data_IF_474668708112
#
_entry.id   IF_474668708112
#
_cell.length_a   1.000
_cell.length_b   1.000
_cell.length_c   1.000
_cell.angle_alpha   90.00
_cell.angle_beta   90.00
_cell.angle_gamma   90.00
#
_symmetry.space_group_name_H-M   'P 1'
#
loop_
_entity.id
_entity.type
_entity.pdbx_description
1 polymer ?
#
# COMPACT_ATOMS: atom_id res chain seq x y z
N UNK A 1 11.55 -8.83 -9.51
CA UNK A 1 11.35 -7.79 -8.88
C UNK A 1 9.68 -7.33 -9.64
N UNK A 2 8.47 -7.69 -8.46
CA UNK A 2 7.32 -7.71 -8.78
C UNK A 2 7.08 -5.96 -9.92
N UNK A 3 6.04 -6.01 -10.90
CA UNK A 3 6.01 -5.00 -11.14
C UNK A 3 4.87 -3.78 -11.02
N UNK A 4 3.91 -4.25 -10.29
CA UNK A 4 2.85 -3.98 -9.19
C UNK A 4 3.34 -3.34 -8.28
N UNK A 5 4.43 -3.40 -7.63
CA UNK A 5 4.69 -2.71 -6.49
C UNK A 5 5.36 -1.49 -6.67
N UNK A 6 4.41 -0.82 -6.05
CA UNK A 6 4.61 0.69 -5.96
C UNK A 6 6.14 1.20 -5.24
N UNK A 7 6.47 1.97 -5.95
CA UNK A 7 7.83 2.63 -4.94
C UNK A 7 7.97 4.04 -5.71
N UNK A 8 8.99 4.92 -4.59
CA UNK A 8 9.15 5.99 -4.62
C UNK A 8 9.19 6.43 -5.87
N UNK A 9 8.73 7.00 -6.58
CA UNK A 9 9.17 7.90 -7.83
C UNK A 9 8.35 6.54 -9.12
N UNK A 10 7.75 5.47 -8.55
CA UNK A 10 7.01 4.96 -9.46
C UNK A 10 5.79 4.04 -9.09
N UNK A 11 4.85 5.38 -8.54
CA UNK A 11 3.24 5.22 -8.34
C UNK A 11 2.66 3.99 -9.31
N UNK A 12 1.59 3.72 -8.56
CA UNK A 12 0.89 2.40 -9.73
C UNK A 12 -0.64 3.16 -9.61
N UNK A 13 -1.37 3.22 -10.93
CA UNK A 13 -2.79 2.96 -10.78
C UNK A 13 -3.39 1.73 -10.38
N UNK A 14 -4.77 1.85 -9.68
CA UNK A 14 -6.00 0.34 -9.08
C UNK A 14 -6.23 0.14 -10.53
N UNK A 15 -6.60 -1.05 -10.36
CA UNK A 15 -7.11 -1.74 -11.56
C UNK A 15 -8.95 -0.88 -12.31
N UNK A 16 -8.77 -0.38 -11.32
CA UNK A 16 -10.33 0.52 -11.99
C UNK A 16 -9.99 1.62 -12.62
N UNK A 17 -8.37 1.98 -12.36
CA UNK A 17 -7.94 3.08 -13.21
C UNK A 17 -8.28 4.50 -12.33
N UNK A 18 -9.07 4.62 -11.37
CA UNK A 18 -9.91 5.62 -10.42
C UNK A 18 -8.76 6.27 -9.33
N UNK A 19 -7.62 5.54 -8.95
CA UNK A 19 -6.84 5.83 -7.86
C UNK A 19 -5.14 5.59 -8.03
N UNK A 20 -4.58 6.48 -7.25
CA UNK A 20 -3.05 5.71 -8.07
C UNK A 20 -2.46 5.64 -6.47
N UNK A 21 -1.94 4.87 -5.82
CA UNK A 21 -0.74 4.50 -4.75
C UNK A 21 0.70 5.32 -5.10
N UNK A 22 0.87 6.04 -4.05
CA UNK A 22 2.79 6.45 -4.34
C UNK A 22 2.85 5.57 -2.42
N UNK A 23 4.34 5.50 -2.61
CA UNK A 23 4.95 4.96 -1.82
C UNK A 23 6.24 6.20 -1.39
N UNK A 24 5.54 7.27 -0.51
CA UNK A 24 6.46 8.55 -0.59
C UNK A 24 6.95 8.81 1.19
N UNK A 25 8.11 9.77 0.92
CA UNK A 25 9.14 9.03 2.12
C UNK A 25 8.72 9.40 3.84
N UNK A 26 8.19 8.78 4.44
CA UNK A 26 7.80 8.90 5.99
C UNK A 26 8.84 9.81 6.83
N UNK A 27 8.27 10.42 8.02
CA UNK A 27 9.33 10.48 8.84
C UNK A 27 10.72 9.31 9.53
N UNK A 28 11.71 9.41 9.47
CA UNK A 28 13.19 8.58 9.70
C UNK A 28 12.75 8.00 11.16
N UNK A 29 13.13 6.86 10.90
CA UNK A 29 13.00 5.69 12.24
C UNK A 29 14.38 5.73 12.66
N UNK A 30 14.89 6.12 13.76
CA UNK A 30 16.17 5.66 14.10
C UNK A 30 17.48 6.13 12.92
N UNK A 31 17.21 7.09 12.18
CA UNK A 31 18.21 7.45 11.14
C UNK A 31 17.52 6.67 9.45
N UNK A 32 16.72 5.55 10.04
CA UNK A 32 16.20 4.45 8.66
C UNK A 32 15.55 5.65 8.31
N UNK A 33 15.30 5.48 6.25
CA UNK A 33 14.12 5.71 6.03
C UNK A 33 12.90 4.93 6.10
N UNK A 34 12.35 5.89 6.11
CA UNK A 34 10.90 5.04 5.81
C UNK A 34 9.72 5.20 4.89
N UNK A 35 8.92 4.49 4.74
CA UNK A 35 7.80 5.10 3.11
C UNK A 35 6.46 4.79 4.40
N UNK A 36 5.62 5.97 3.22
CA UNK A 36 4.44 5.72 3.34
C UNK A 36 3.29 5.39 2.73
N UNK A 37 2.07 4.64 2.66
CA UNK A 37 1.34 4.41 1.59
C UNK A 37 0.32 5.83 1.31
N UNK A 38 0.08 6.39 0.28
CA UNK A 38 -0.34 7.64 -0.07
C UNK A 38 -1.12 7.52 -1.45
N UNK A 39 -2.68 6.96 -1.44
CA UNK A 39 -3.47 7.54 -2.26
C UNK A 39 -3.86 8.57 -2.66
N UNK A 40 -3.98 8.98 -3.93
CA UNK A 40 -4.63 9.57 -4.95
C UNK A 40 -6.22 9.34 -5.61
N UNK A 41 -7.01 10.20 -5.35
CA UNK A 41 -7.72 9.98 -6.85
C UNK A 41 -7.18 10.54 -8.09
N UNK A 42 -7.93 10.54 -9.12
CA UNK A 42 -7.55 11.10 -10.42
C UNK A 42 -7.22 12.38 -10.67
N UNK A 43 -8.65 13.26 -9.66
CA UNK A 43 -8.02 14.64 -9.77
C UNK A 43 -6.33 15.05 -9.10
N UNK A 44 -6.26 14.16 -8.45
CA UNK A 44 -4.76 14.29 -7.47
C UNK A 44 -5.30 14.42 -6.15
N UNK A 45 -5.99 14.50 -6.03
CA UNK A 45 -6.21 15.00 -4.13
C UNK A 45 -5.91 13.25 -3.40
N UNK A 46 -5.61 13.56 -2.35
CA UNK A 46 -5.19 12.67 -0.98
C UNK A 46 -6.39 12.04 -0.76
N UNK A 47 -6.96 10.94 -0.96
CA UNK A 47 -8.01 10.16 -0.24
C UNK A 47 -7.97 9.13 0.86
N UNK A 48 -6.21 8.91 1.05
CA UNK A 48 -5.89 8.05 2.17
C UNK A 48 -4.50 8.69 2.12
N UNK A 49 -3.75 8.57 3.38
CA UNK A 49 -2.27 8.43 3.93
C UNK A 49 -2.34 7.86 5.13
N UNK A 50 -1.38 7.18 5.07
CA UNK A 50 -1.46 5.66 6.23
C UNK A 50 -0.30 6.86 7.63
N UNK A 51 -1.15 6.06 8.41
CA UNK A 51 -0.25 6.72 9.77
C UNK A 51 1.03 6.77 10.12
N UNK A 52 1.20 4.85 9.95
CA UNK A 52 2.52 4.39 9.95
C UNK A 52 3.67 4.50 8.73
N UNK A 53 4.49 4.75 9.16
CA UNK A 53 5.83 5.25 8.73
C UNK A 53 6.72 3.52 8.32
N UNK A 54 7.08 2.86 7.10
CA UNK A 54 7.34 1.50 7.17
C UNK A 54 9.03 1.73 7.19
N UNK A 55 9.73 1.06 7.71
CA UNK A 55 11.15 1.17 8.05
C UNK A 55 11.76 -0.03 6.15
N UNK A 56 12.36 0.82 5.52
CA UNK A 56 12.96 0.61 3.70
C UNK A 56 13.49 -0.82 4.51
N UNK A 57 14.31 -0.62 5.87
CA UNK A 57 15.45 -2.01 6.16
C UNK A 57 14.90 -3.46 6.19
N UNK A 58 13.60 -3.35 6.87
CA UNK A 58 12.70 -4.39 7.01
C UNK A 58 12.16 -5.32 5.78
N UNK A 59 12.20 -4.22 4.43
CA UNK A 59 11.21 -4.92 3.39
C UNK A 59 9.59 -4.18 3.31
N UNK A 60 9.32 -3.51 2.57
CA UNK A 60 8.07 -3.12 2.69
C UNK A 60 7.19 -3.32 1.42
N UNK A 61 6.30 -4.03 0.91
CA UNK A 61 5.44 -3.84 -0.41
C UNK A 61 4.17 -3.45 -0.13
N UNK A 62 3.96 -2.22 -0.82
CA UNK A 62 2.76 -1.98 -1.74
C UNK A 62 2.35 -2.04 -2.95
N UNK A 63 0.72 -2.87 -3.12
CA UNK A 63 0.25 -3.10 -4.29
C UNK A 63 -1.17 -3.46 -4.21
N UNK A 64 -1.36 -2.85 -5.89
CA UNK A 64 -3.06 -3.30 -5.87
C UNK A 64 -3.15 -4.51 -5.73
N UNK A 65 -4.19 -5.20 -5.25
CA UNK A 65 -5.38 -6.43 -5.22
C UNK A 65 -5.50 -6.42 -6.81
N UNK A 66 -5.20 -7.22 -8.19
CA UNK A 66 -5.78 -7.45 -9.23
C UNK A 66 -7.18 -7.87 -9.09
N UNK A 67 -7.83 -8.42 -8.25
CA UNK A 67 -9.72 -8.98 -7.84
C UNK A 67 -10.41 -8.23 -7.16
N UNK A 68 -9.71 -7.17 -6.55
CA UNK A 68 -10.88 -6.01 -6.00
C UNK A 68 -9.91 -5.01 -6.18
N UNK A 69 -10.84 -4.00 -6.91
CA UNK A 69 -10.13 -2.65 -7.92
C UNK A 69 -9.64 -1.52 -6.85
N UNK A 70 -10.39 -1.42 -5.37
CA UNK A 70 -10.32 -0.19 -4.81
C UNK A 70 -9.01 -1.00 -3.63
N UNK A 71 -8.63 -2.32 -3.67
CA UNK A 71 -7.97 -2.69 -2.38
C UNK A 71 -6.67 -2.72 -2.67
N UNK A 72 -5.93 -2.10 -1.62
CA UNK A 72 -4.30 -1.75 -1.78
C UNK A 72 -3.55 -2.66 -0.30
N UNK A 73 -2.65 -3.51 -0.71
CA UNK A 73 -1.88 -4.19 0.21
C UNK A 73 -1.11 -3.49 0.94
N UNK A 74 -0.49 -3.89 1.83
CA UNK A 74 0.91 -3.73 2.93
C UNK A 74 1.63 -4.45 3.55
N UNK A 75 2.68 -5.05 2.96
CA UNK A 75 3.56 -6.25 3.46
C UNK A 75 4.37 -5.43 3.97
N UNK A 76 4.71 -5.42 5.20
CA UNK A 76 5.75 -5.28 6.18
C UNK A 76 6.17 -6.54 6.60
N UNK A 77 7.53 -7.06 6.40
CA UNK A 77 8.03 -8.03 7.66
C UNK A 77 8.30 -7.52 9.26
N UNK A 78 7.83 -6.38 9.44
CA UNK A 78 8.40 -5.99 11.01
C UNK A 78 6.90 -5.81 11.74
N UNK A 79 6.10 -5.02 11.27
CA UNK A 79 4.66 -4.43 11.68
C UNK A 79 3.43 -5.89 10.88
N UNK A 80 3.59 -6.33 10.04
CA UNK A 80 2.36 -7.25 9.51
C UNK A 80 2.09 -7.33 8.17
N UNK A 81 1.03 -7.32 8.24
CA UNK A 81 0.00 -7.58 6.61
C UNK A 81 -1.31 -6.78 6.78
N UNK A 82 -1.52 -5.99 5.98
CA UNK A 82 -2.54 -4.61 5.96
C UNK A 82 -3.45 -4.59 4.35
N UNK A 83 -4.37 -4.39 4.91
CA UNK A 83 -5.12 -3.70 3.44
C UNK A 83 -5.91 -2.99 3.95
N UNK A 84 -5.95 -1.70 2.48
CA UNK A 84 -6.51 -0.35 2.82
C UNK A 84 -7.63 -0.25 1.29
N UNK A 85 -8.79 -0.10 1.98
CA UNK A 85 -10.01 0.04 1.08
C UNK A 85 -10.94 1.04 1.84
N UNK A 86 -11.66 1.61 0.75
CA UNK A 86 -12.73 2.23 0.83
C UNK A 86 -14.18 2.02 1.71
N UNK A 87 -14.82 2.14 2.58
CA UNK A 87 -15.84 2.09 2.81
C UNK A 87 -17.25 2.27 1.96
N UNK A 88 -18.37 1.87 2.36
CA UNK A 88 -19.98 2.32 1.43
C UNK A 88 -19.58 4.12 1.00
N UNK A 89 -18.93 4.81 2.33
CA UNK A 89 -19.58 6.13 2.40
C UNK A 89 -17.77 6.70 1.59
N UNK A 90 -16.85 5.91 1.12
CA UNK A 90 -15.68 6.63 0.21
C UNK A 90 -14.88 6.53 1.49
N UNK A 91 -14.91 6.77 2.58
CA UNK A 91 -13.88 7.16 3.29
C UNK A 91 -12.57 5.61 3.70
N UNK A 92 -11.33 5.58 3.48
CA UNK A 92 -10.22 4.66 3.15
C UNK A 92 -9.88 4.55 4.53
N UNK A 93 -10.00 3.09 4.76
CA UNK A 93 -9.90 2.46 6.20
C UNK A 93 -8.63 1.14 5.67
N UNK A 94 -7.86 1.68 6.57
CA UNK A 94 -6.63 0.46 6.79
C UNK A 94 -6.91 -0.78 7.83
N UNK A 95 -7.01 -1.78 7.09
CA UNK A 95 -7.44 -3.64 7.98
C UNK A 95 -6.27 -4.40 8.27
N UNK A 96 -6.21 -4.80 9.56
CA UNK A 96 -4.57 -6.18 9.77
C UNK A 96 -5.81 -7.36 8.78
N UNK A 97 -4.76 -8.17 7.72
CA UNK A 97 -5.27 -8.78 7.28
C UNK A 97 -5.25 -10.20 8.48
N UNK A 98 -6.64 -10.91 8.10
CA UNK A 98 -6.46 -12.07 9.22
C UNK A 98 -6.68 -13.24 7.97
N UNK A 99 -6.98 -12.60 6.64
CA UNK A 99 -7.23 -13.92 5.23
C UNK A 99 -5.99 -12.82 4.45
N UNK A 100 -5.22 -13.46 3.52
CA UNK A 100 -4.65 -12.98 2.46
C UNK A 100 -4.32 -13.89 1.85
N UNK A 101 -4.76 -12.83 0.34
CA UNK A 101 -5.44 -13.41 -0.91
C UNK A 101 -4.16 -14.21 -1.63
N UNK A 102 -4.18 -15.38 -2.86
CA UNK A 102 -3.23 -16.13 -2.97
C UNK A 102 -2.30 -15.54 -3.54
N UNK A 103 -2.46 -14.74 -4.74
CA UNK A 103 -1.74 -13.96 -5.63
C UNK A 103 -0.70 -12.93 -4.40
N UNK A 104 -1.20 -11.90 -3.71
CA UNK A 104 -0.52 -11.76 -2.24
C UNK A 104 0.44 -12.68 -1.59
N UNK A 105 0.22 -13.76 -1.37
CA UNK A 105 0.61 -14.85 -0.88
C UNK A 105 2.15 -15.08 -1.77
N UNK A 106 1.98 -15.26 -3.15
CA UNK A 106 3.14 -15.39 -3.99
C UNK A 106 3.94 -14.44 -3.79
N UNK A 107 3.33 -13.01 -4.04
CA UNK A 107 4.45 -11.77 -3.53
C UNK A 107 4.95 -11.79 -2.62
N UNK A 108 4.66 -12.24 -1.54
CA UNK A 108 6.02 -12.56 -0.19
C UNK A 108 6.87 -13.91 -0.13
N UNK A 109 6.72 -14.61 -1.34
CA UNK A 109 7.09 -15.80 -1.18
C UNK A 109 6.41 -16.49 -0.21
N UNK A 110 5.22 -16.54 0.65
CA UNK A 110 5.16 -17.83 1.60
C UNK A 110 5.41 -19.45 0.26
#
# INVERSE_FOLDING_TARGET
>A
MDKRAVRPGEPKTSPSGLYTAYAEDGEPQNTVKTLVDVIRDQDGNEVYRDDAAYSTRHGVLFTWLTTEPHQLWILSSDVGTFYVSPDDHGTWNKQHATEVPQEIKELRGY
#
